data_IF_143251771001
#
_entry.id   IF_143251771001
#
_cell.length_a   1.000
_cell.length_b   1.000
_cell.length_c   1.000
_cell.angle_alpha   90.00
_cell.angle_beta   90.00
_cell.angle_gamma   90.00
#
_symmetry.space_group_name_H-M   'P 1'
#
loop_
_entity.id
_entity.type
_entity.pdbx_description
1 polymer ?
#
# COMPACT_ATOMS: atom_id res chain seq x y z
N UNK A 1 -19.66 23.02 5.82
CA UNK A 1 -19.11 21.83 5.03
C UNK A 1 -18.31 21.30 5.46
N UNK A 2 -18.68 20.29 6.28
CA UNK A 2 -16.99 19.85 6.17
C UNK A 2 -16.76 18.37 6.22
N UNK A 3 -17.42 17.86 4.92
CA UNK A 3 -17.46 16.65 4.68
C UNK A 3 -17.50 16.17 3.14
N UNK A 4 -16.79 16.80 2.92
CA UNK A 4 -16.12 16.88 1.09
C UNK A 4 -14.55 16.12 1.13
N UNK A 5 -13.86 16.56 2.50
CA UNK A 5 -12.42 16.00 2.26
C UNK A 5 -11.65 15.19 2.76
N UNK A 6 -12.91 14.36 2.41
CA UNK A 6 -12.18 12.62 3.09
C UNK A 6 -12.55 11.96 1.86
N UNK A 7 -12.42 11.91 0.75
CA UNK A 7 -12.82 11.21 -0.65
C UNK A 7 -11.96 11.05 -1.59
N UNK A 8 -10.32 11.42 -1.00
CA UNK A 8 -9.64 11.75 -1.99
C UNK A 8 -8.32 11.16 -1.56
N UNK A 9 -7.96 10.47 -0.98
CA UNK A 9 -6.77 9.78 -0.80
C UNK A 9 -6.42 8.61 -0.83
N UNK A 10 -6.77 7.60 -1.98
CA UNK A 10 -6.19 6.36 -2.43
C UNK A 10 -5.00 6.00 -2.75
N UNK A 11 -3.99 7.89 -2.40
CA UNK A 11 -2.95 7.71 -2.70
C UNK A 11 -2.13 7.71 -2.02
N UNK A 12 -2.45 7.59 -0.63
CA UNK A 12 -1.50 7.70 0.41
C UNK A 12 -0.37 6.70 0.66
N UNK A 13 0.82 6.80 0.27
CA UNK A 13 1.91 5.54 0.41
C UNK A 13 1.97 4.75 1.71
N UNK A 14 1.22 5.26 2.86
CA UNK A 14 0.90 4.94 4.05
C UNK A 14 -0.14 3.83 4.08
N UNK A 15 -1.49 4.28 3.52
CA UNK A 15 -2.39 3.24 3.43
C UNK A 15 -2.25 2.08 1.92
N UNK A 16 -1.30 2.67 1.46
CA UNK A 16 -1.40 1.17 0.42
C UNK A 16 -0.41 0.22 0.87
N UNK A 17 0.82 1.08 2.00
CA UNK A 17 1.15 -0.35 2.31
C UNK A 17 0.16 -1.06 3.64
N UNK A 18 -0.53 -0.71 4.15
CA UNK A 18 -1.77 -1.04 4.91
C UNK A 18 -2.46 -2.11 4.13
N UNK A 19 -3.34 -1.67 2.88
CA UNK A 19 -4.01 -2.59 1.90
C UNK A 19 -2.77 -3.67 1.29
N UNK A 20 -1.54 -3.18 1.37
CA UNK A 20 -0.49 -4.66 0.90
C UNK A 20 -1.02 -5.44 2.43
N UNK A 21 -0.37 -5.25 3.41
CA UNK A 21 -0.84 -5.69 4.82
C UNK A 21 -1.58 -6.50 5.02
N UNK A 22 -2.90 -5.96 4.74
CA UNK A 22 -4.14 -7.08 4.41
C UNK A 22 -4.50 -7.56 3.42
N UNK A 23 -3.89 -7.18 2.33
CA UNK A 23 -3.94 -8.79 1.33
C UNK A 23 -3.26 -9.72 1.69
N UNK A 24 -1.82 -9.53 1.95
CA UNK A 24 -1.26 -10.27 2.67
C UNK A 24 -1.94 -11.36 3.37
N UNK A 25 -2.26 -10.96 4.67
CA UNK A 25 -3.73 -11.69 5.57
C UNK A 25 -4.44 -12.30 4.81
N UNK A 26 -5.11 -12.21 3.72
CA UNK A 26 -5.87 -12.46 2.84
C UNK A 26 -5.38 -13.61 1.63
N UNK A 27 -4.09 -13.74 1.91
CA UNK A 27 -3.85 -14.43 0.93
C UNK A 27 -3.71 -14.12 -0.37
N UNK A 28 -4.12 -12.69 -0.28
CA UNK A 28 -4.08 -12.01 -1.81
C UNK A 28 -3.04 -11.54 -2.41
N UNK A 29 -1.52 -12.72 -2.63
CA UNK A 29 -0.27 -12.16 -3.01
C UNK A 29 -0.32 -11.14 -3.91
N UNK A 30 -0.73 -11.29 -5.12
CA UNK A 30 -0.75 -10.93 -5.69
C UNK A 30 -0.86 -8.86 -6.04
N UNK A 31 -2.54 -8.96 -4.98
CA UNK A 31 -2.89 -7.56 -5.29
C UNK A 31 -1.99 -7.20 -3.81
N UNK A 32 -1.44 -7.67 -3.03
CA UNK A 32 -0.43 -7.17 -2.03
C UNK A 32 0.87 -7.01 -2.76
N UNK A 33 1.29 -7.22 -3.44
CA UNK A 33 2.02 -6.62 -4.57
C UNK A 33 1.81 -5.57 -5.29
N UNK A 34 0.56 -5.63 -6.00
CA UNK A 34 0.37 -4.39 -6.80
C UNK A 34 0.15 -3.08 -5.29
N UNK A 35 -0.58 -3.27 -4.97
CA UNK A 35 -0.43 -2.02 -3.24
C UNK A 35 0.69 -1.46 -2.80
N UNK A 36 1.81 -2.71 -2.67
CA UNK A 36 3.00 -2.10 -2.15
C UNK A 36 4.04 -1.18 -3.03
N UNK A 37 3.48 -1.71 -4.46
CA UNK A 37 4.46 -1.06 -5.50
C UNK A 37 3.61 0.46 -5.81
N UNK A 38 2.71 0.51 -5.78
CA UNK A 38 1.74 1.62 -5.90
C UNK A 38 2.33 2.67 -4.48
N UNK A 39 2.44 2.04 -3.03
CA UNK A 39 3.14 2.98 -2.24
C UNK A 39 4.47 3.48 -2.59
N UNK A 40 5.38 2.52 -3.38
CA UNK A 40 6.67 3.26 -3.44
C UNK A 40 6.26 4.37 -4.63
N UNK A 41 5.39 3.77 -5.89
CA UNK A 41 5.14 5.01 -6.51
C UNK A 41 4.81 6.95 -6.14
N UNK A 42 4.12 6.47 -4.92
CA UNK A 42 3.60 7.57 -4.18
C UNK A 42 4.39 7.94 -3.42
N UNK A 43 5.57 7.51 -3.82
CA UNK A 43 6.86 8.18 -2.12
C UNK A 43 7.06 7.80 -0.87
N UNK A 44 6.32 6.32 -1.15
CA UNK A 44 6.76 6.21 0.62
C UNK A 44 7.81 6.60 1.14
N UNK A 45 7.83 7.06 2.44
CA UNK A 45 8.86 7.49 3.14
C UNK A 45 10.09 6.14 3.63
N UNK A 46 9.90 4.81 3.43
CA UNK A 46 10.53 4.03 3.32
C UNK A 46 10.14 2.70 2.38
N UNK A 47 10.30 3.04 1.12
CA UNK A 47 10.59 2.07 -0.06
C UNK A 47 11.07 0.99 0.05
N UNK A 48 12.03 0.98 0.46
CA UNK A 48 12.89 -0.33 0.90
C UNK A 48 12.56 -1.39 1.75
N UNK A 49 11.86 -0.90 2.86
CA UNK A 49 10.87 -1.59 3.69
C UNK A 49 9.91 -2.73 2.80
N UNK A 50 9.31 -1.49 1.91
CA UNK A 50 7.82 -1.91 1.32
C UNK A 50 8.54 -3.28 0.50
N UNK A 51 9.96 -2.97 -0.57
CA UNK A 51 10.07 -3.73 -1.30
C UNK A 51 10.60 -4.93 -0.57
N UNK A 52 11.22 -5.35 0.43
CA UNK A 52 11.36 -6.30 1.73
C UNK A 52 10.23 -6.86 1.79
N UNK A 53 9.15 -6.29 2.14
CA UNK A 53 7.64 -6.99 2.07
C UNK A 53 7.36 -7.96 0.97
N UNK A 54 7.09 -7.13 -0.36
CA UNK A 54 7.19 -7.80 -1.32
C UNK A 54 7.69 -8.83 -1.79
N UNK A 55 9.10 -9.11 -1.39
CA UNK A 55 10.13 -10.18 -1.80
C UNK A 55 9.69 -11.01 -0.83
N UNK A 56 9.28 -10.86 0.75
CA UNK A 56 8.77 -12.18 1.69
C UNK A 56 7.14 -12.52 0.91
N UNK A 57 6.85 -12.45 0.16
CA UNK A 57 5.22 -12.79 -0.72
C UNK A 57 5.62 -13.59 -1.54
N UNK A 58 6.79 -13.33 -2.07
CA UNK A 58 7.28 -14.48 -3.55
C UNK A 58 6.98 -15.85 -3.00
#
# INVERSE_FOLDING_TARGET
>A
MLMEAIKRVPDDPVILEHLGDICVELGKKAKATEAYRKAIEYNHSEPEKIKAKIDAIK
#
